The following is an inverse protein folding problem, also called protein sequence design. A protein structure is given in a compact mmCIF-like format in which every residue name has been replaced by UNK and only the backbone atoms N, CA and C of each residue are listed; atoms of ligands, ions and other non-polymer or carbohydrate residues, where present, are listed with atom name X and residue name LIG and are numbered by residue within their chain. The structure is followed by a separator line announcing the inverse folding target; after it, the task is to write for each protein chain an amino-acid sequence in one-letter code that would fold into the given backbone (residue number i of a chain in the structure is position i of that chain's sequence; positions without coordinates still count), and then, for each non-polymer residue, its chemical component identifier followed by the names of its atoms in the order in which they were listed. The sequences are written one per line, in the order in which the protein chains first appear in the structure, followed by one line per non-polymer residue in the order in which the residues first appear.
data_IF_070296394988
#
_entry.id   IF_070296394988
#
_cell.length_a   1.000
_cell.length_b   1.000
_cell.length_c   1.000
_cell.angle_alpha   90.00
_cell.angle_beta   90.00
_cell.angle_gamma   90.00
#
_symmetry.space_group_name_H-M   'P 1'
#
loop_
_entity.id
_entity.type
_entity.pdbx_description
1 polymer ?
#
# COMPACT_ATOMS: atom_id res chain seq x y z
N UNK A 1 -33.26 -1.33 11.46
CA UNK A 1 -32.16 -2.24 12.09
C UNK A 1 -33.00 -3.96 11.24
N UNK A 2 -34.10 -4.09 11.63
CA UNK A 2 -34.57 -5.24 11.31
C UNK A 2 -34.58 -5.64 9.37
N UNK A 3 -34.85 -5.32 9.21
CA UNK A 3 -35.02 -4.91 7.52
C UNK A 3 -33.92 -4.97 6.82
N UNK A 4 -32.64 -4.23 7.43
CA UNK A 4 -31.13 -4.23 6.83
C UNK A 4 -30.93 -5.96 7.42
N UNK A 5 -31.17 -6.40 8.40
CA UNK A 5 -30.81 -7.77 8.69
C UNK A 5 -31.44 -8.45 7.71
N UNK A 6 -32.68 -8.54 7.59
CA UNK A 6 -33.55 -9.33 6.64
C UNK A 6 -32.79 -9.54 5.19
N UNK A 7 -32.56 -8.11 5.10
CA UNK A 7 -31.95 -8.12 3.40
C UNK A 7 -30.50 -8.54 3.14
N UNK A 8 -29.68 -8.43 4.15
CA UNK A 8 -28.57 -9.40 4.63
C UNK A 8 -28.24 -10.77 4.53
N UNK A 9 -29.40 -11.25 5.60
CA UNK A 9 -29.95 -12.73 5.72
C UNK A 9 -30.31 -13.25 4.17
N UNK A 10 -31.20 -12.42 3.96
CA UNK A 10 -31.87 -12.89 2.22
C UNK A 10 -30.80 -12.60 0.91
N UNK A 11 -29.80 -11.91 1.48
CA UNK A 11 -28.69 -12.18 0.38
C UNK A 11 -27.71 -13.27 -0.43
N UNK A 12 -27.83 -13.64 -1.17
CA UNK A 12 -27.33 -14.80 -1.72
C UNK A 12 -25.94 -14.90 -1.47
N UNK A 13 -24.96 -15.15 -0.75
CA UNK A 13 -23.26 -14.83 -0.69
C UNK A 13 -22.50 -15.25 -2.14
N UNK A 14 -22.34 -14.48 -2.35
CA UNK A 14 -20.91 -14.57 -3.61
C UNK A 14 -20.07 -15.17 -3.35
N UNK A 15 -19.66 -16.64 -3.72
CA UNK A 15 -18.52 -17.57 -3.21
C UNK A 15 -17.62 -17.46 -5.00
N UNK A 16 -16.72 -16.75 -4.58
CA UNK A 16 -15.92 -17.32 -6.02
C UNK A 16 -15.27 -18.47 -5.89
N UNK A 17 -15.10 -18.87 -7.53
CA UNK A 17 -15.07 -20.10 -7.96
C UNK A 17 -13.47 -19.97 -7.56
N UNK A 18 -12.96 -18.99 -7.60
CA UNK A 18 -11.67 -19.04 -7.88
C UNK A 18 -10.33 -19.66 -6.54
N UNK A 19 -9.52 -20.79 -6.81
CA UNK A 19 -9.34 -21.57 -6.45
C UNK A 19 -7.90 -21.00 -6.43
N UNK A 20 -7.43 -20.54 -5.44
CA UNK A 20 -5.35 -20.14 -5.67
C UNK A 20 -5.04 -21.24 -6.11
N UNK A 21 -4.34 -20.60 -6.77
CA UNK A 21 -2.88 -22.12 -7.30
C UNK A 21 -1.70 -21.62 -6.20
N UNK A 22 -0.98 -22.63 -5.75
CA UNK A 22 -0.10 -22.38 -4.40
C UNK A 22 1.28 -22.22 -5.31
N UNK A 23 1.73 -20.93 -5.67
CA UNK A 23 2.99 -20.39 -5.98
C UNK A 23 4.36 -19.96 -5.10
N UNK A 24 5.01 -20.95 -4.57
CA UNK A 24 5.71 -20.69 -3.19
C UNK A 24 7.33 -19.76 -4.15
N UNK A 25 7.40 -19.86 -5.00
CA UNK A 25 8.58 -19.00 -5.79
C UNK A 25 8.09 -17.51 -5.87
N UNK A 26 7.04 -17.59 -6.58
CA UNK A 26 6.09 -16.28 -6.31
C UNK A 26 6.27 -15.28 -4.67
N UNK A 27 5.46 -16.61 -3.90
CA UNK A 27 5.43 -15.97 -2.65
C UNK A 27 6.51 -15.86 -2.06
N UNK A 28 7.33 -16.57 -2.57
CA UNK A 28 9.06 -16.46 -1.81
C UNK A 28 9.23 -14.31 -2.27
N UNK A 29 9.54 -14.64 -3.28
CA UNK A 29 9.80 -12.77 -4.20
C UNK A 29 9.37 -12.33 -3.80
N UNK A 30 7.90 -12.28 -2.80
CA UNK A 30 6.81 -11.30 -2.14
C UNK A 30 7.14 -11.09 -0.94
N UNK A 31 7.91 -12.38 -0.48
CA UNK A 31 8.03 -12.22 1.47
C UNK A 31 9.71 -11.25 1.25
N UNK A 32 10.27 -11.40 0.31
CA UNK A 32 11.73 -10.91 0.17
C UNK A 32 11.76 -9.68 0.17
N UNK A 33 10.49 -8.90 -0.77
CA UNK A 33 10.57 -7.37 -1.27
C UNK A 33 10.00 -6.90 0.30
N UNK A 34 8.51 -7.61 0.86
CA UNK A 34 8.24 -6.76 1.97
C UNK A 34 9.49 -6.96 2.82
N UNK A 35 10.16 -7.97 2.58
CA UNK A 35 11.40 -7.87 3.99
C UNK A 35 12.48 -6.92 4.05
N UNK A 36 12.42 -6.61 2.74
CA UNK A 36 13.72 -5.63 2.33
C UNK A 36 12.91 -3.88 2.74
N UNK A 37 11.45 -4.09 2.72
CA UNK A 37 10.60 -2.73 3.13
C UNK A 37 11.10 -2.84 4.37
N UNK A 38 10.85 -3.84 5.31
CA UNK A 38 10.75 -3.78 6.79
C UNK A 38 11.93 -3.36 7.16
N UNK A 39 13.28 -4.01 6.63
CA UNK A 39 14.37 -3.46 7.18
C UNK A 39 14.68 -1.95 7.17
N UNK A 40 13.88 -1.09 5.99
CA UNK A 40 13.70 0.40 5.77
C UNK A 40 13.19 0.72 7.45
N UNK A 41 13.71 1.14 8.44
CA UNK A 41 13.44 2.26 9.42
C UNK A 41 12.52 3.31 8.51
N UNK A 42 11.29 3.39 8.97
CA UNK A 42 10.47 4.63 8.81
C UNK A 42 9.51 4.89 9.85
N UNK A 43 10.08 4.65 10.64
CA UNK A 43 9.40 5.32 12.05
C UNK A 43 9.09 6.70 12.02
N UNK A 44 8.29 7.33 11.99
CA UNK A 44 7.70 8.09 12.25
C UNK A 44 7.23 8.97 14.13
N UNK A 45 6.93 10.40 14.19
CA UNK A 45 6.98 11.19 15.54
C UNK A 45 5.99 12.15 15.00
N UNK A 46 5.10 12.27 15.86
CA UNK A 46 4.33 14.17 15.58
C UNK A 46 5.77 15.31 16.17
N UNK A 47 5.27 16.16 15.23
CA UNK A 47 6.68 17.43 15.09
C UNK A 47 7.79 16.69 15.08
N UNK A 48 8.44 16.23 14.61
CA UNK A 48 9.82 15.63 14.00
C UNK A 48 9.74 15.31 12.91
N UNK A 49 10.81 15.94 12.06
CA UNK A 49 10.85 15.84 10.49
C UNK A 49 12.58 14.76 10.54
N UNK A 50 12.55 13.63 9.75
CA UNK A 50 13.47 13.16 9.21
C UNK A 50 13.32 12.44 7.98
N UNK A 51 13.27 13.70 6.96
CA UNK A 51 13.28 13.32 5.72
C UNK A 51 14.20 11.97 4.99
N UNK A 52 14.97 11.88 5.54
CA UNK A 52 16.22 11.09 5.06
C UNK A 52 15.58 9.61 5.49
N UNK A 53 14.93 9.27 6.15
CA UNK A 53 14.41 7.90 6.33
C UNK A 53 13.52 7.58 4.85
N UNK A 54 12.65 8.31 4.81
CA UNK A 54 11.50 7.88 3.53
C UNK A 54 12.51 8.41 1.96
N UNK A 55 13.41 9.22 2.34
CA UNK A 55 14.40 9.01 0.90
C UNK A 55 14.82 8.05 0.47
N UNK A 56 15.26 7.35 1.48
CA UNK A 56 16.06 5.91 1.47
C UNK A 56 14.81 4.72 1.09
N UNK A 57 13.51 4.78 1.98
CA UNK A 57 12.33 3.83 1.99
C UNK A 57 11.86 4.00 -0.63
N UNK A 58 12.06 5.57 -0.64
CA UNK A 58 11.79 5.96 -1.93
C UNK A 58 12.80 5.26 -2.87
N UNK A 59 13.74 5.55 -2.49
CA UNK A 59 14.86 4.60 -3.25
C UNK A 59 14.80 3.29 -3.18
N UNK A 60 14.71 2.44 -1.82
CA UNK A 60 14.46 1.45 -2.01
C UNK A 60 13.10 0.96 -3.02
N UNK A 61 12.16 1.72 -2.90
CA UNK A 61 10.78 1.62 -3.67
C UNK A 61 11.46 1.55 -5.04
N UNK A 62 12.13 2.39 -5.87
CA UNK A 62 12.10 2.47 -7.35
C UNK A 62 13.52 1.19 -7.79
N UNK A 63 13.90 0.51 -6.68
CA UNK A 63 14.94 -0.82 -7.11
C UNK A 63 13.80 -1.90 -6.63
N UNK A 64 12.65 -2.16 -6.12
CA UNK A 64 12.13 -3.08 -6.15
C UNK A 64 11.06 -3.05 -7.15
N UNK A 65 10.22 -1.75 -7.27
CA UNK A 65 9.16 -1.63 -8.24
C UNK A 65 10.28 -0.84 -10.00
N UNK A 66 10.59 -0.85 -10.67
CA UNK A 66 11.36 -0.20 -11.86
C UNK A 66 9.97 0.39 -12.67
N UNK A 67 9.72 -0.39 -12.69
CA UNK A 67 8.32 -0.04 -13.77
C UNK A 67 7.72 0.73 -13.83
N UNK A 68 7.05 0.57 -12.15
CA UNK A 68 6.15 1.41 -11.24
C UNK A 68 7.04 3.15 -12.11
N UNK A 69 8.47 2.72 -11.42
CA UNK A 69 9.10 4.29 -11.22
C UNK A 69 9.64 5.13 -12.89
N UNK A 70 9.35 3.94 -13.57
CA UNK A 70 9.76 4.55 -15.31
C UNK A 70 8.49 4.69 -15.89
N UNK A 71 7.35 4.18 -15.55
CA UNK A 71 6.27 4.42 -16.17
C UNK A 71 5.08 5.36 -15.78
N UNK A 72 5.11 5.61 -14.55
CA UNK A 72 3.90 6.33 -13.63
C UNK A 72 4.78 7.54 -13.58
N UNK A 73 3.94 8.82 -13.77
CA UNK A 73 4.14 9.80 -12.84
C UNK A 73 4.15 9.76 -11.73
N UNK A 74 5.43 10.12 -11.26
CA UNK A 74 5.61 10.60 -9.54
C UNK A 74 5.54 11.89 -9.37
N UNK A 75 5.04 12.28 -8.09
CA UNK A 75 4.70 13.29 -7.47
C UNK A 75 5.33 13.27 -6.11
N UNK A 76 6.31 13.79 -5.34
CA UNK A 76 6.74 13.91 -4.17
C UNK A 76 6.06 15.19 -3.25
N UNK A 77 5.57 14.74 -2.74
CA UNK A 77 4.84 16.41 -1.42
C UNK A 77 5.44 16.22 -0.22
N UNK A 78 6.32 16.51 -0.02
CA UNK A 78 6.85 16.23 1.45
C UNK A 78 7.36 15.17 2.10
N UNK A 79 7.63 14.25 1.43
CA UNK A 79 7.97 12.88 1.43
C UNK A 79 6.38 11.89 1.48
N UNK A 80 5.70 12.75 0.77
CA UNK A 80 4.08 11.58 0.71
C UNK A 80 4.11 11.42 -0.93
N UNK A 81 4.10 11.02 -1.19
CA UNK A 81 4.11 9.76 -2.42
C UNK A 81 2.76 9.79 -3.43
N UNK A 82 2.49 10.46 -4.31
CA UNK A 82 1.63 9.84 -5.58
C UNK A 82 2.07 9.37 -6.72
N UNK A 83 1.85 8.73 -7.07
CA UNK A 83 1.83 7.93 -8.54
C UNK A 83 0.64 8.12 -9.65
N UNK A 84 0.35 8.67 -10.90
CA UNK A 84 -0.31 8.88 -11.70
C UNK A 84 -0.06 7.81 -12.75
N UNK A 85 -0.83 6.70 -12.91
CA UNK A 85 -1.20 5.87 -14.14
C UNK A 85 -2.08 6.57 -15.06
N UNK A 86 -2.04 6.91 -15.94
CA UNK A 86 -3.17 7.09 -16.97
C UNK A 86 -3.91 5.76 -17.71
N UNK A 87 -5.52 6.09 -17.41
CA UNK A 87 -6.36 5.21 -18.20
C UNK A 87 -6.75 5.38 -19.47
N UNK A 88 -7.20 4.92 -20.21
CA UNK A 88 -7.94 4.87 -21.66
C UNK A 88 -9.49 5.62 -21.21
N UNK A 89 -9.47 6.27 -20.08
CA UNK A 89 -10.97 7.16 -19.60
C UNK A 89 -10.45 7.89 -18.41
N UNK A 90 -11.21 8.76 -17.81
CA UNK A 90 -10.65 9.68 -16.68
C UNK A 90 -11.89 9.90 -16.01
N UNK A 91 -12.99 9.63 -16.12
CA UNK A 91 -14.31 9.59 -15.39
C UNK A 91 -14.12 9.23 -14.41
N UNK A 92 -14.09 7.87 -13.83
CA UNK A 92 -13.74 7.35 -13.05
C UNK A 92 -12.41 6.61 -12.51
N UNK A 93 -11.83 7.57 -12.15
CA UNK A 93 -10.84 7.36 -11.50
C UNK A 93 -10.44 6.85 -9.90
N UNK A 94 -9.87 5.75 -9.85
CA UNK A 94 -9.78 4.75 -8.51
C UNK A 94 -8.11 5.29 -7.80
N UNK A 95 -8.28 5.35 -6.67
CA UNK A 95 -7.01 5.65 -5.62
C UNK A 95 -6.77 4.70 -4.76
N UNK A 96 -5.52 3.94 -5.19
CA UNK A 96 -4.89 2.69 -3.77
C UNK A 96 -4.26 3.42 -2.92
N UNK A 97 -4.37 3.51 -1.81
CA UNK A 97 -4.10 4.72 -0.57
C UNK A 97 -3.48 3.45 0.41
N UNK A 98 -2.36 3.94 1.06
CA UNK A 98 -1.39 3.47 1.96
C UNK A 98 -0.58 3.94 2.50
N UNK A 99 -0.26 4.10 3.68
CA UNK A 99 0.69 4.80 4.29
C UNK A 99 2.28 4.02 4.23
N UNK A 100 3.59 4.44 4.59
CA UNK A 100 4.88 4.29 4.22
C UNK A 100 5.34 4.40 5.62
N UNK A 101 4.90 4.77 6.62
CA UNK A 101 5.54 5.71 8.11
C UNK A 101 5.03 4.22 9.01
N UNK A 102 5.46 4.00 9.88
CA UNK A 102 5.33 3.33 11.32
C UNK A 102 5.61 3.63 12.84
N UNK A 103 4.28 3.11 13.64
CA UNK A 103 4.90 3.59 14.86
C UNK A 103 5.97 2.78 15.57
N UNK A 104 6.66 3.38 16.34
CA UNK A 104 8.19 3.10 17.41
C UNK A 104 8.19 1.79 17.82
N UNK A 105 8.46 1.23 17.73
CA UNK A 105 9.03 -0.29 18.40
C UNK A 105 9.11 -0.42 19.84
N UNK A 106 8.40 -0.86 21.06
CA UNK A 106 8.64 -0.89 21.96
C UNK A 106 8.40 -1.99 22.31
N UNK A 107 8.98 -2.48 23.63
CA UNK A 107 8.96 -3.68 24.16
C UNK A 107 9.95 -4.77 23.28
N UNK A 108 9.16 -5.94 23.94
CA UNK A 108 9.74 -7.31 23.56
C UNK A 108 9.51 -7.95 22.43
N UNK A 109 10.27 -8.24 21.50
CA UNK A 109 9.70 -8.81 20.36
C UNK A 109 10.54 -10.15 19.80
N UNK A 110 9.96 -10.86 19.41
CA UNK A 110 10.37 -12.54 19.42
C UNK A 110 10.85 -12.41 17.98
N UNK A 111 11.12 -11.58 17.15
CA UNK A 111 11.72 -11.01 15.91
C UNK A 111 12.37 -9.79 16.19
N UNK A 112 13.72 -9.35 15.91
CA UNK A 112 13.82 -7.61 15.90
C UNK A 112 12.80 -6.77 14.99
N UNK A 113 12.33 -5.22 15.64
CA UNK A 113 11.16 -4.77 14.85
C UNK A 113 11.51 -4.65 13.08
N UNK A 114 12.70 -4.34 13.20
CA UNK A 114 13.27 -4.36 11.67
C UNK A 114 13.74 -5.06 11.27
N UNK A 115 13.88 -6.37 11.88
CA UNK A 115 14.79 -7.28 10.82
C UNK A 115 13.95 -8.13 9.45
N UNK A 116 13.03 -7.48 9.57
CA UNK A 116 12.54 -8.32 7.98
C UNK A 116 12.36 -10.02 8.04
N UNK A 117 12.55 -10.93 8.74
CA UNK A 117 12.81 -11.89 9.19
C UNK A 117 11.54 -12.97 8.24
N UNK A 118 12.17 -13.55 7.47
CA UNK A 118 11.03 -14.81 7.08
C UNK A 118 11.00 -16.19 7.32
N UNK A 119 10.28 -16.22 8.35
CA UNK A 119 10.27 -17.32 9.05
C UNK A 119 8.78 -17.69 9.46
N UNK A 120 8.49 -19.19 9.56
CA UNK A 120 7.35 -20.19 9.52
C UNK A 120 5.89 -20.05 8.62
N UNK A 121 6.27 -19.14 7.49
CA UNK A 121 5.37 -18.72 6.36
C UNK A 121 4.88 -17.34 6.53
N UNK A 122 5.82 -16.33 7.31
CA UNK A 122 5.37 -15.24 7.37
C UNK A 122 6.65 -14.29 7.36
N UNK A 123 6.37 -12.93 7.29
CA UNK A 123 7.51 -12.15 7.15
C UNK A 123 7.20 -11.08 8.44
N UNK A 124 8.05 -10.88 9.10
CA UNK A 124 8.31 -10.90 10.45
C UNK A 124 8.43 -9.18 11.05
N UNK A 125 7.85 -8.43 11.75
CA UNK A 125 8.87 -7.19 11.70
C UNK A 125 7.50 -5.98 11.48
N UNK A 126 7.77 -4.78 12.15
CA UNK A 126 7.10 -3.45 12.12
C UNK A 126 6.75 -3.16 11.17
N UNK A 127 5.25 -2.80 10.77
CA UNK A 127 4.75 -2.50 9.11
C UNK A 127 4.43 -3.86 8.73
N UNK A 128 4.87 -5.35 9.04
CA UNK A 128 4.43 -5.96 8.44
C UNK A 128 3.14 -6.41 7.97
N UNK A 129 2.37 -5.91 8.66
CA UNK A 129 0.74 -5.65 8.60
C UNK A 129 0.05 -4.44 8.14
N UNK A 130 0.73 -3.39 8.99
CA UNK A 130 0.44 -1.96 8.75
C UNK A 130 2.05 -1.15 8.80
N UNK A 131 1.25 -0.99 7.38
CA UNK A 131 0.85 -1.16 6.70
C UNK A 131 1.90 -0.96 5.26
N UNK A 132 2.94 -1.38 5.91
CA UNK A 132 3.68 -1.59 4.12
C UNK A 132 3.29 -2.64 3.57
N UNK A 133 3.13 -3.82 3.52
CA UNK A 133 2.58 -4.65 2.86
C UNK A 133 1.26 -4.38 1.89
N UNK A 134 0.52 -3.23 2.60
CA UNK A 134 -0.49 -2.59 1.60
C UNK A 134 0.26 -1.78 0.27
N UNK A 135 1.45 -0.71 0.70
CA UNK A 135 2.43 -0.64 -0.12
C UNK A 135 2.85 -1.46 -0.77
N UNK A 136 3.35 -2.55 -1.00
CA UNK A 136 4.16 -3.65 -1.34
C UNK A 136 2.94 -4.32 -2.69
N UNK A 137 1.85 -4.22 -1.81
CA UNK A 137 1.00 -5.23 -2.55
C UNK A 137 -0.09 -3.84 -3.60
N UNK A 138 0.01 -2.91 -3.63
CA UNK A 138 0.20 -2.10 -4.62
C UNK A 138 0.69 -1.66 -5.60
N UNK A 139 1.99 -2.08 -5.38
CA UNK A 139 3.36 -1.25 -6.09
C UNK A 139 3.59 -2.68 -7.01
N UNK A 140 3.70 -4.17 -6.77
CA UNK A 140 3.61 -5.18 -6.84
C UNK A 140 2.32 -5.64 -7.86
N UNK A 141 1.56 -5.53 -7.36
CA UNK A 141 0.30 -5.45 -8.64
C UNK A 141 0.07 -4.87 -10.06
N UNK A 142 0.87 -3.34 -9.60
CA UNK A 142 1.28 -2.25 -10.66
C UNK A 142 1.91 -2.55 -11.69
N UNK A 143 3.08 -2.90 -11.08
CA UNK A 143 4.65 -3.74 -11.70
C UNK A 143 4.44 -4.80 -12.34
N UNK A 144 3.78 -5.87 -11.67
CA UNK A 144 3.23 -7.31 -12.94
C UNK A 144 1.95 -6.85 -13.96
N UNK A 145 1.45 -5.52 -13.86
CA UNK A 145 0.16 -5.84 -14.78
C UNK A 145 1.02 -4.52 -15.94
N UNK A 146 1.80 -3.66 -15.23
CA UNK A 146 3.14 -2.98 -16.46
C UNK A 146 3.69 -4.17 -17.46
N UNK A 147 4.30 -5.08 -16.54
CA UNK A 147 4.77 -6.11 -17.21
C UNK A 147 4.37 -6.48 -18.25
N UNK A 148 3.38 -7.03 -17.76
CA UNK A 148 1.77 -7.88 -18.83
C UNK A 148 1.93 -6.80 -20.25
N UNK A 149 2.19 -5.83 -20.23
CA UNK A 149 1.64 -4.81 -21.31
C UNK A 149 -0.04 -4.03 -20.97
N UNK A 150 -0.63 -4.13 -19.38
CA UNK A 150 -1.84 -3.89 -19.24
C UNK A 150 -2.40 -2.16 -19.05
N UNK A 151 -3.27 -1.87 -20.01
CA UNK A 151 -3.55 -0.69 -20.09
C UNK A 151 -4.61 -0.57 -19.14
N UNK A 152 -5.01 0.52 -18.13
CA UNK A 152 -5.88 0.26 -17.39
C UNK A 152 -7.27 1.13 -17.98
N UNK A 153 -8.40 0.23 -17.89
CA UNK A 153 -9.38 1.71 -18.06
C UNK A 153 -10.17 2.57 -17.56
N UNK A 154 -9.60 2.79 -16.51
CA UNK A 154 -10.17 4.31 -16.50
C UNK A 154 -8.22 4.60 -15.30
N UNK A 155 -8.22 5.75 -15.18
CA UNK A 155 -6.99 6.14 -14.22
C UNK A 155 -6.74 5.86 -13.31
N UNK A 156 -5.35 5.41 -12.40
CA UNK A 156 -4.98 4.54 -10.78
C UNK A 156 -4.49 5.50 -10.45
N UNK A 157 -4.49 5.90 -9.44
CA UNK A 157 -3.82 6.86 -8.17
C UNK A 157 -2.78 5.93 -7.75
N UNK A 158 -1.75 5.45 -6.93
CA UNK A 158 -1.23 5.53 -5.91
C UNK A 158 -1.10 6.52 -5.20
N UNK A 159 -1.44 6.36 -3.55
CA UNK A 159 -1.19 7.95 -2.75
C UNK A 159 -0.68 6.64 -1.71
N UNK A 160 0.68 7.67 -0.87
CA UNK A 160 1.39 7.12 0.00
C UNK A 160 1.72 8.28 1.23
N UNK A 161 0.68 7.90 2.10
CA UNK A 161 1.44 8.90 3.00
C UNK A 161 2.53 8.75 4.20
N UNK A 162 3.22 9.80 4.48
CA UNK A 162 4.46 9.45 5.60
C UNK A 162 4.37 9.99 6.66
N UNK A 163 2.85 9.89 7.24
CA UNK A 163 2.64 10.46 8.67
C UNK A 163 1.21 10.18 9.22
N UNK A 164 0.58 8.94 8.84
CA UNK A 164 -0.42 8.52 9.10
C UNK A 164 -0.68 8.33 10.42
N UNK A 165 0.32 7.43 11.40
CA UNK A 165 0.52 6.78 12.22
C UNK A 165 0.10 7.83 13.66
N UNK A 166 0.71 9.10 13.10
CA UNK A 166 0.25 10.53 14.20
C UNK A 166 -0.56 11.04 13.70
N UNK A 167 -1.51 11.07 12.67
CA UNK A 167 -2.60 12.13 11.83
C UNK A 167 -2.30 13.36 11.57
N UNK A 168 -0.96 13.26 11.11
CA UNK A 168 -0.44 14.16 9.93
C UNK A 168 -0.79 14.55 9.08
N UNK A 169 -0.12 15.50 8.49
CA UNK A 169 -0.87 16.54 7.34
C UNK A 169 -0.21 15.51 5.67
N UNK A 170 -0.08 14.30 5.88
CA UNK A 170 0.42 13.65 4.77
C UNK A 170 -1.03 13.36 3.63
N UNK A 171 -1.59 12.84 4.28
CA UNK A 171 -3.33 12.85 3.88
C UNK A 171 -4.04 13.56 3.50
N UNK A 172 -4.31 14.64 4.02
CA UNK A 172 -4.33 16.16 3.54
C UNK A 172 -3.86 16.81 2.27
N UNK A 173 -2.86 16.76 2.49
CA UNK A 173 -1.38 17.27 1.21
C UNK A 173 -1.71 16.59 0.18
N UNK A 174 -1.97 15.12 0.21
CA UNK A 174 -2.33 13.99 -1.06
C UNK A 174 -3.50 14.33 -1.94
N UNK A 175 -4.38 14.89 -0.95
CA UNK A 175 -6.01 14.88 -1.42
C UNK A 175 -6.09 16.49 -1.38
N UNK A 176 -5.69 17.24 -1.18
CA UNK A 176 -4.90 19.03 -2.05
C UNK A 176 -4.40 18.61 -3.36
N UNK A 177 -3.27 17.61 -3.80
CA UNK A 177 -3.11 17.63 -4.81
C UNK A 177 -3.93 17.17 -6.09
N UNK A 178 -4.46 16.04 -5.42
CA UNK A 178 -5.57 14.98 -6.24
C UNK A 178 -7.12 16.21 -6.42
N UNK A 179 -6.97 17.71 -5.57
CA UNK A 179 -8.43 18.07 -5.76
C UNK A 179 -7.59 19.44 -6.83
N UNK A 180 -6.35 19.44 -6.86
CA UNK A 180 -5.59 21.04 -7.75
C UNK A 180 -5.78 20.02 -8.67
N UNK A 181 -5.92 18.70 -9.71
CA UNK A 181 -5.29 17.81 -10.46
C UNK A 181 -6.93 17.83 -11.12
N UNK A 182 -8.11 18.03 -9.96
CA UNK A 182 -9.63 17.99 -10.85
C UNK A 182 -10.03 16.83 -10.44
N UNK A 183 -8.92 15.32 -10.09
CA UNK A 183 -9.36 13.98 -9.53
C UNK A 183 -10.77 13.94 -8.47
N UNK A 184 -11.81 13.32 -9.05
CA UNK A 184 -12.76 13.16 -8.01
C UNK A 184 -12.96 11.42 -8.22
N UNK A 185 -11.97 10.42 -7.23
CA UNK A 185 -11.96 8.96 -6.78
C UNK A 185 -13.78 8.79 -7.11
N UNK A 186 -13.77 7.52 -8.12
CA UNK A 186 -15.02 7.14 -8.12
C UNK A 186 -14.69 5.75 -7.12
N UNK A 187 -13.63 5.26 -6.74
CA UNK A 187 -13.27 4.46 -5.91
C UNK A 187 -11.59 5.00 -4.95
N UNK A 188 -12.15 5.00 -3.23
CA UNK A 188 -10.80 5.13 -2.82
C UNK A 188 -11.10 3.27 -2.21
N UNK A 189 -9.16 2.64 -2.11
CA UNK A 189 -9.26 1.81 -1.73
C UNK A 189 -8.05 2.22 -0.75
N UNK A 190 -8.52 2.21 0.38
CA UNK A 190 -7.32 2.40 1.67
C UNK A 190 -7.14 1.37 2.21
N UNK A 191 -6.22 1.59 3.27
CA UNK A 191 -6.39 0.49 4.75
C UNK A 191 -7.30 -0.16 5.50
N UNK A 192 -7.06 -1.04 5.96
CA UNK A 192 -8.35 -1.51 7.00
C UNK A 192 -8.79 -2.85 7.41
N UNK A 193 -9.19 -3.10 8.54
CA UNK A 193 -9.29 -4.71 8.75
C UNK A 193 -8.23 -5.67 8.72
N UNK A 194 -8.41 -7.05 9.17
CA UNK A 194 -7.35 -8.47 9.47
C UNK A 194 -8.36 -9.33 8.65
N UNK A 195 -7.18 -10.00 8.50
CA UNK A 195 -7.73 -11.34 8.15
C UNK A 195 -7.77 -12.52 9.30
N UNK A 196 -9.20 -12.26 10.00
CA UNK A 196 -9.26 -13.21 10.78
C UNK A 196 -9.32 -14.97 10.79
N UNK A 197 -8.67 -15.13 10.99
CA UNK A 197 -8.90 -17.20 10.66
C UNK A 197 -9.07 -17.59 11.75
N UNK A 198 -10.04 -18.64 12.48
CA UNK A 198 -10.57 -18.65 13.40
C UNK A 198 -10.29 -20.17 13.52
#
# INVERSE_FOLDING_TARGET
LGAAVAHAALTPRKTSAYQPQPDPDRAMAYAEKLSAMIRCDTTSYANVREPEKFERFHALLAGLFPLVHEKLERTDIDGNLLYYWPGRAHDRPIVLMSHQDVVPAEGTWEHAPFSGDIADGKVWGRGASDTKCSVMAFFQAVEELLAAGYEPANDVYIASSCTEEWAGDGAPKLVAELKRRGVRPFLVCDEGGGIITE
#
